data_IF_966831040860
#
_entry.id   IF_966831040860
#
_cell.length_a   1.000
_cell.length_b   1.000
_cell.length_c   1.000
_cell.angle_alpha   90.00
_cell.angle_beta   90.00
_cell.angle_gamma   90.00
#
_symmetry.space_group_name_H-M   'P 1'
#
loop_
_entity.id
_entity.type
_entity.pdbx_description
1 polymer ?
#
# COMPACT_ATOMS: atom_id res chain seq x y z
N UNK A 1 41.40 -2.23 4.40
CA UNK A 1 40.15 -3.57 4.60
C UNK A 1 39.35 -2.64 3.19
N UNK A 2 39.11 -3.75 2.31
CA UNK A 2 37.89 -3.06 1.54
C UNK A 2 36.93 -3.96 2.35
N UNK A 3 36.25 -3.33 2.60
CA UNK A 3 34.38 -3.67 2.84
C UNK A 3 33.85 -4.37 1.26
N UNK A 4 33.81 -5.49 1.77
CA UNK A 4 33.58 -6.65 0.60
C UNK A 4 31.91 -5.50 0.17
N UNK A 5 31.69 -5.23 -1.11
CA UNK A 5 30.14 -4.68 -1.55
C UNK A 5 29.55 -5.82 -0.99
N UNK A 6 28.51 -5.35 -0.31
CA UNK A 6 27.23 -6.01 -0.24
C UNK A 6 26.49 -6.71 -1.27
N UNK A 7 25.85 -8.07 -1.24
CA UNK A 7 25.63 -8.49 -2.08
C UNK A 7 24.28 -7.95 -2.99
N UNK A 8 23.86 -7.65 -3.90
CA UNK A 8 22.95 -7.26 -4.38
C UNK A 8 21.38 -7.50 -3.74
N UNK A 9 21.10 -8.80 -3.40
CA UNK A 9 19.96 -9.32 -2.88
C UNK A 9 20.00 -8.28 -1.38
N UNK A 10 21.13 -7.95 -0.87
CA UNK A 10 20.90 -6.87 0.34
C UNK A 10 20.90 -5.28 0.14
N UNK A 11 21.82 -5.17 -0.86
CA UNK A 11 21.20 -3.92 -1.01
C UNK A 11 19.92 -3.67 -1.89
N UNK A 12 19.06 -4.36 -2.60
CA UNK A 12 17.91 -4.40 -2.98
C UNK A 12 16.66 -4.73 -2.21
N UNK A 13 16.71 -5.39 -0.42
CA UNK A 13 15.97 -5.58 0.28
C UNK A 13 16.32 -4.12 1.44
N UNK A 14 17.77 -3.71 1.52
CA UNK A 14 17.39 -2.53 2.32
C UNK A 14 16.68 -1.24 1.73
N UNK A 15 17.12 -1.32 0.21
CA UNK A 15 15.99 -0.34 -0.93
C UNK A 15 14.70 -0.59 -0.32
N UNK A 16 14.39 -1.50 -0.11
CA UNK A 16 12.98 -1.77 -0.08
C UNK A 16 12.35 -1.19 1.48
N UNK A 17 13.33 -2.00 2.03
CA UNK A 17 13.08 -1.65 3.76
C UNK A 17 12.87 0.20 3.88
N UNK A 18 13.80 0.70 3.55
CA UNK A 18 13.98 2.29 3.84
C UNK A 18 13.12 2.72 2.99
N UNK A 19 12.21 2.58 1.70
CA UNK A 19 11.36 3.59 1.24
C UNK A 19 10.14 2.58 2.01
N UNK A 20 10.03 1.43 2.23
CA UNK A 20 8.23 1.02 3.33
C UNK A 20 8.39 2.02 4.41
N UNK A 21 9.73 1.85 5.42
CA UNK A 21 10.15 2.68 6.62
C UNK A 21 9.71 3.86 6.44
N UNK A 22 10.00 4.73 5.32
CA UNK A 22 9.79 6.06 5.06
C UNK A 22 8.23 6.43 4.95
N UNK A 23 7.62 5.52 3.75
CA UNK A 23 5.94 6.22 3.88
C UNK A 23 5.37 5.04 5.11
N UNK A 24 5.35 4.11 5.45
CA UNK A 24 4.46 3.60 6.54
C UNK A 24 4.50 4.53 7.81
N UNK A 25 5.46 4.90 8.33
CA UNK A 25 6.23 6.10 8.93
C UNK A 25 5.12 7.50 9.00
N UNK A 26 4.64 7.85 7.70
CA UNK A 26 4.04 9.22 7.26
C UNK A 26 2.37 8.81 7.58
N UNK A 27 2.47 7.58 7.17
CA UNK A 27 0.98 7.38 6.61
C UNK A 27 -0.29 7.33 7.82
N UNK A 28 -0.17 7.11 9.20
CA UNK A 28 -0.83 6.98 10.36
C UNK A 28 -1.32 8.66 10.80
N UNK A 29 -0.08 9.30 10.52
CA UNK A 29 0.22 10.78 11.14
C UNK A 29 -0.13 11.67 10.19
N UNK A 30 -0.76 11.63 8.57
CA UNK A 30 -1.54 12.53 7.86
C UNK A 30 -2.71 13.28 8.23
N UNK A 31 -3.78 12.49 9.03
CA UNK A 31 -5.08 13.56 9.34
C UNK A 31 -4.36 14.48 10.34
N UNK A 32 -3.45 14.51 10.96
CA UNK A 32 -2.69 15.32 12.19
C UNK A 32 -1.86 16.56 11.40
N UNK A 33 -1.21 15.93 10.40
CA UNK A 33 -0.11 16.61 9.34
C UNK A 33 -1.11 17.78 8.81
N UNK A 34 -2.37 17.03 8.23
CA UNK A 34 -3.46 17.87 7.53
C UNK A 34 -3.81 19.02 8.38
N UNK A 35 -4.06 18.79 9.73
CA UNK A 35 -5.08 19.60 10.64
C UNK A 35 -4.78 21.30 10.16
N UNK A 36 -3.40 21.41 10.39
CA UNK A 36 -3.15 22.60 10.10
C UNK A 36 -3.77 23.69 9.05
N UNK A 37 -4.08 22.74 7.67
CA UNK A 37 -4.44 22.91 6.93
C UNK A 37 -5.90 22.66 6.40
N UNK A 38 -6.35 21.58 6.96
CA UNK A 38 -8.03 21.06 6.37
C UNK A 38 -8.33 20.13 7.49
N UNK A 39 -9.28 19.94 7.81
CA UNK A 39 -9.86 18.96 8.42
C UNK A 39 -11.35 18.13 8.10
N UNK A 40 -11.10 18.28 7.03
CA UNK A 40 -12.03 17.43 6.19
C UNK A 40 -11.82 15.82 5.50
N UNK A 41 -12.76 15.08 5.97
CA UNK A 41 -12.24 14.18 5.52
C UNK A 41 -12.29 13.72 3.81
N UNK A 42 -12.63 14.87 2.75
CA UNK A 42 -12.87 14.69 1.44
C UNK A 42 -10.97 15.06 0.85
N UNK A 43 -10.76 16.03 1.50
CA UNK A 43 -8.91 16.36 1.34
C UNK A 43 -7.88 15.59 1.70
N UNK A 44 -8.27 14.80 3.04
CA UNK A 44 -7.32 13.66 3.40
C UNK A 44 -7.61 12.82 2.07
N UNK A 45 -8.61 11.80 1.51
CA UNK A 45 -9.32 11.06 0.78
C UNK A 45 -8.38 11.77 -0.58
N UNK A 46 -8.57 12.97 -1.21
CA UNK A 46 -8.18 13.34 -1.76
C UNK A 46 -6.67 13.38 -1.97
N UNK A 47 -6.36 13.60 -1.01
CA UNK A 47 -4.47 13.78 -0.47
C UNK A 47 -3.75 12.61 -0.60
N UNK A 48 -4.10 11.33 0.07
CA UNK A 48 -4.02 10.20 -0.47
C UNK A 48 -4.48 9.50 -1.80
N UNK A 49 -5.28 9.59 -2.56
CA UNK A 49 -5.61 9.29 -3.19
C UNK A 49 -4.53 9.95 -4.62
N UNK A 50 -4.26 11.09 -4.54
CA UNK A 50 -3.48 12.09 -5.68
C UNK A 50 -2.01 11.18 -5.16
N UNK A 51 -1.08 10.44 -4.30
CA UNK A 51 -0.10 9.71 -4.26
C UNK A 51 -0.72 8.19 -5.01
N UNK A 52 -1.84 7.58 -5.05
CA UNK A 52 -1.78 6.62 -5.35
C UNK A 52 -2.01 6.29 -6.80
N UNK A 53 -2.59 7.28 -7.28
CA UNK A 53 -3.15 7.68 -8.49
C UNK A 53 -1.98 8.06 -9.37
N UNK A 54 -0.99 8.96 -8.95
CA UNK A 54 0.41 9.30 -9.65
C UNK A 54 1.26 7.57 -9.50
N UNK A 55 1.21 7.25 -8.43
CA UNK A 55 2.10 5.64 -8.29
C UNK A 55 1.65 4.94 -9.38
N UNK A 56 -0.13 4.59 -9.51
CA UNK A 56 -0.42 4.22 -10.33
C UNK A 56 -0.12 4.17 -11.48
N UNK A 57 0.01 5.07 -12.64
CA UNK A 57 0.35 6.08 -13.47
C UNK A 57 1.89 5.85 -13.62
N UNK A 58 2.57 6.22 -12.90
CA UNK A 58 4.47 6.10 -13.12
C UNK A 58 4.69 4.35 -13.26
N UNK A 59 4.12 3.42 -12.25
CA UNK A 59 4.51 2.30 -12.22
C UNK A 59 5.47 1.29 -13.32
N UNK A 60 3.79 1.06 -14.43
CA UNK A 60 3.99 0.49 -15.77
C UNK A 60 5.45 1.24 -16.81
N UNK A 61 5.49 2.62 -16.17
CA UNK A 61 6.69 3.72 -17.02
C UNK A 61 8.07 3.50 -16.69
N UNK A 62 8.02 3.54 -14.89
CA UNK A 62 8.90 3.30 -14.50
C UNK A 62 9.51 1.97 -14.75
N UNK A 63 9.19 0.98 -14.75
CA UNK A 63 8.95 -0.41 -15.34
C UNK A 63 10.28 -0.83 -16.22
N UNK A 64 9.29 0.24 -17.67
CA UNK A 64 9.84 0.04 -18.87
C UNK A 64 11.15 1.01 -18.85
N UNK A 65 11.56 2.03 -18.08
CA UNK A 65 12.33 2.63 -18.12
C UNK A 65 13.47 1.88 -17.35
N UNK A 66 13.09 1.30 -16.58
CA UNK A 66 14.51 0.52 -15.85
C UNK A 66 14.34 -0.62 -16.41
N UNK A 67 13.96 -1.17 -17.36
CA UNK A 67 14.52 -2.23 -18.56
C UNK A 67 15.13 -1.39 -19.63
N UNK A 68 15.00 -0.03 -19.95
CA UNK A 68 15.93 0.54 -21.24
C UNK A 68 16.97 0.95 -20.39
N UNK A 69 17.33 1.92 -19.67
CA UNK A 69 17.98 2.62 -18.88
C UNK A 69 19.05 1.44 -17.96
N UNK A 70 18.47 1.02 -17.29
CA UNK A 70 18.82 0.20 -16.56
C UNK A 70 18.65 0.10 -15.03
N UNK A 71 18.70 -0.78 -13.95
CA UNK A 71 17.90 -0.87 -12.55
C UNK A 71 18.20 0.26 -11.83
N UNK A 72 19.40 0.66 -12.03
CA UNK A 72 20.42 1.62 -10.79
C UNK A 72 19.84 3.12 -10.90
N UNK A 73 19.71 3.33 -12.20
CA UNK A 73 19.94 4.37 -12.66
C UNK A 73 18.14 5.47 -12.09
N UNK A 74 17.15 4.16 -12.68
CA UNK A 74 15.91 4.28 -12.66
C UNK A 74 15.66 4.28 -11.05
N UNK A 75 15.75 3.82 -9.91
CA UNK A 75 15.91 2.94 -8.81
C UNK A 75 16.84 4.80 -8.13
N UNK A 76 17.69 5.43 -8.29
CA UNK A 76 17.99 5.76 -7.61
C UNK A 76 17.15 7.82 -8.35
N UNK A 77 16.90 7.44 -9.60
CA UNK A 77 15.47 8.54 -9.87
C UNK A 77 14.41 8.53 -8.76
N UNK A 78 13.49 7.36 -8.82
CA UNK A 78 12.46 7.13 -7.98
C UNK A 78 12.51 7.74 -6.51
N UNK A 79 14.25 7.17 -6.23
CA UNK A 79 14.45 7.39 -4.75
C UNK A 79 14.46 8.91 -4.57
N UNK A 80 15.44 9.63 -5.54
CA UNK A 80 15.66 11.17 -5.32
C UNK A 80 14.33 11.92 -5.31
N UNK A 81 12.87 11.26 -5.98
CA UNK A 81 11.93 11.84 -6.22
C UNK A 81 11.19 11.96 -5.11
N UNK A 82 11.11 10.97 -3.95
CA UNK A 82 10.25 10.89 -2.94
C UNK A 82 11.17 11.36 -1.75
N UNK A 83 12.68 11.85 -1.81
CA UNK A 83 12.96 12.85 -1.53
C UNK A 83 12.53 13.76 -1.41
N UNK A 84 12.40 14.83 -2.81
CA UNK A 84 12.10 15.72 -2.88
C UNK A 84 10.55 15.97 -2.71
N UNK A 85 9.83 14.88 -2.85
CA UNK A 85 7.96 15.36 -2.68
C UNK A 85 8.25 14.97 -0.96
N UNK A 86 8.78 13.82 -0.24
CA UNK A 86 8.84 14.29 1.27
C UNK A 86 8.96 15.08 1.90
N UNK A 87 10.24 15.87 1.20
CA UNK A 87 10.68 16.97 1.99
C UNK A 87 9.96 18.21 1.41
N UNK A 88 9.62 18.39 0.55
CA UNK A 88 8.43 19.17 -0.17
C UNK A 88 7.21 19.72 0.98
N UNK A 89 6.86 18.23 1.21
CA UNK A 89 5.97 17.96 2.20
C UNK A 89 6.26 18.53 3.35
N UNK A 90 7.41 17.80 4.30
CA UNK A 90 7.78 18.40 5.42
C UNK A 90 7.87 19.70 5.60
N UNK A 91 8.36 20.46 4.84
CA UNK A 91 9.25 21.32 4.47
C UNK A 91 7.32 22.62 4.66
N UNK A 92 6.94 22.08 3.46
CA UNK A 92 5.34 22.66 3.92
C UNK A 92 4.36 22.46 5.35
N UNK A 93 4.52 21.48 5.89
CA UNK A 93 3.92 21.68 7.05
C UNK A 93 4.59 22.17 8.31
N UNK A 94 5.75 22.75 8.07
CA UNK A 94 6.75 23.34 9.58
C UNK A 94 6.44 24.66 9.13
N UNK A 95 6.41 24.96 7.47
CA UNK A 95 6.35 26.20 7.64
C UNK A 95 5.33 27.22 8.33
N UNK A 96 5.50 28.39 9.18
CA UNK A 96 4.48 29.56 9.53
C UNK A 96 3.75 30.00 8.61
N UNK A 97 2.98 29.51 7.61
CA UNK A 97 2.52 29.98 6.41
C UNK A 97 1.97 31.37 6.72
N UNK A 98 0.73 31.36 7.93
CA UNK A 98 0.50 33.03 8.10
C UNK A 98 0.84 34.20 9.06
N UNK A 99 1.91 34.13 9.37
CA UNK A 99 3.22 34.44 9.53
C UNK A 99 3.57 35.34 8.76
N UNK A 100 4.71 34.33 7.45
CA UNK A 100 5.27 34.98 6.24
C UNK A 100 4.87 35.19 5.62
N UNK A 101 3.87 34.18 5.10
CA UNK A 101 3.11 35.04 3.72
C UNK A 101 1.16 34.63 3.92
N UNK A 102 0.95 35.52 4.80
CA UNK A 102 -0.83 35.63 5.18
C UNK A 102 -1.55 35.31 3.68
N UNK A 103 -1.10 36.48 2.43
CA UNK A 103 -1.99 36.14 1.37
C UNK A 103 -1.93 35.14 0.57
N UNK A 104 -0.32 34.25 0.96
CA UNK A 104 -0.38 32.92 0.41
C UNK A 104 -1.00 31.99 1.13
N UNK A 105 -0.83 31.92 2.21
CA UNK A 105 -1.93 31.18 3.14
C UNK A 105 -3.40 31.02 2.80
N UNK A 106 -3.91 32.58 2.47
CA UNK A 106 -5.46 32.70 2.23
C UNK A 106 -5.70 32.10 0.83
N UNK A 107 -4.99 31.99 -0.09
CA UNK A 107 -4.82 31.47 -1.01
C UNK A 107 -4.94 30.20 -1.72
N UNK A 108 -4.93 29.30 -0.40
CA UNK A 108 -4.29 27.90 0.10
C UNK A 108 -3.34 27.25 -0.99
N UNK A 109 -2.15 28.12 -1.01
CA UNK A 109 -0.69 27.46 -1.13
C UNK A 109 0.15 26.67 -0.78
N UNK A 110 -0.33 26.40 0.94
CA UNK A 110 0.54 25.53 1.40
C UNK A 110 -0.42 24.11 1.06
N UNK A 111 -1.92 24.35 0.89
CA UNK A 111 -2.74 22.99 0.61
C UNK A 111 -2.48 22.52 -0.86
N UNK A 112 -2.36 23.04 -1.52
CA UNK A 112 -1.81 22.85 -3.46
C UNK A 112 -0.39 21.85 -3.13
N UNK A 113 1.01 22.83 -2.47
CA UNK A 113 2.24 22.42 -2.31
C UNK A 113 2.53 20.57 -1.52
N UNK A 114 1.38 20.49 -0.66
CA UNK A 114 1.01 18.98 0.15
C UNK A 114 0.12 18.52 -1.59
N UNK A 115 -0.33 18.71 -2.11
CA UNK A 115 -1.31 17.70 -3.18
C UNK A 115 0.27 17.70 -4.29
N UNK A 116 1.11 18.91 -4.38
CA UNK A 116 2.34 18.33 -5.51
C UNK A 116 3.27 17.62 -4.84
N UNK A 117 3.58 18.10 -3.30
CA UNK A 117 4.47 16.82 -2.58
C UNK A 117 3.96 14.95 -2.85
N UNK A 118 2.81 15.20 -2.90
CA UNK A 118 2.07 13.66 -2.73
C UNK A 118 2.24 13.54 -4.05
N UNK A 119 2.03 14.34 -5.32
CA UNK A 119 2.12 14.03 -6.68
C UNK A 119 3.74 13.19 -7.28
N UNK A 120 4.52 14.31 -6.72
CA UNK A 120 6.06 14.11 -6.80
C UNK A 120 6.39 12.66 -6.21
N UNK A 121 5.95 12.50 -4.85
CA UNK A 121 6.38 11.07 -4.33
C UNK A 121 5.75 9.96 -4.90
N UNK A 122 4.66 9.82 -5.34
CA UNK A 122 3.54 9.18 -6.24
C UNK A 122 4.18 8.65 -7.52
N UNK A 123 4.67 9.84 -8.22
CA UNK A 123 5.21 9.53 -9.60
C UNK A 123 6.51 8.73 -8.78
N UNK A 124 7.16 8.91 -8.03
CA UNK A 124 8.35 8.21 -8.02
C UNK A 124 8.48 7.19 -7.05
N UNK A 125 6.91 6.86 -7.05
CA UNK A 125 6.84 5.26 -6.13
C UNK A 125 7.11 4.30 -7.30
N UNK A 126 8.11 3.94 -7.56
CA UNK A 126 8.51 2.96 -8.64
C UNK A 126 9.41 1.99 -7.92
N UNK A 127 10.28 2.22 -6.86
CA UNK A 127 11.28 1.39 -5.87
C UNK A 127 10.65 0.04 -5.90
N UNK A 128 9.56 -0.33 -5.51
CA UNK A 128 9.09 -2.03 -5.47
C UNK A 128 9.05 -2.46 -6.40
N UNK A 129 8.65 -1.96 -7.45
CA UNK A 129 8.30 -3.03 -8.85
C UNK A 129 9.84 -2.84 -9.45
N UNK A 130 10.74 -2.24 -9.47
CA UNK A 130 12.30 -1.51 -9.57
C UNK A 130 13.31 -2.77 -8.79
N UNK A 131 13.01 -2.90 -7.63
CA UNK A 131 13.78 -3.77 -6.41
C UNK A 131 13.31 -5.42 -7.36
N UNK A 132 12.28 -5.81 -7.20
CA UNK A 132 11.50 -6.44 -7.83
C UNK A 132 12.33 -7.06 -9.21
N UNK A 133 12.06 -6.32 -9.75
CA UNK A 133 13.46 -6.92 -11.09
C UNK A 133 14.84 -7.01 -10.97
N UNK A 134 15.53 -6.00 -10.31
CA UNK A 134 16.70 -6.22 -9.36
C UNK A 134 16.81 -7.73 -8.92
N UNK A 135 15.91 -8.02 -8.15
CA UNK A 135 16.11 -9.47 -7.59
C UNK A 135 15.55 -10.28 -8.36
N UNK A 136 14.87 -10.45 -9.85
CA UNK A 136 14.87 -11.09 -10.50
C UNK A 136 15.60 -11.41 -11.84
N UNK A 137 16.53 -10.38 -11.67
CA UNK A 137 18.02 -10.25 -12.61
C UNK A 137 18.77 -11.16 -12.05
N UNK A 138 19.16 -11.42 -10.64
CA UNK A 138 20.04 -11.76 -9.91
C UNK A 138 19.73 -13.81 -9.44
N UNK A 139 18.73 -13.38 -9.36
CA UNK A 139 17.98 -14.96 -9.06
C UNK A 139 17.51 -15.89 -9.73
N UNK A 140 18.00 -16.95 -9.97
CA UNK A 140 17.86 -17.93 -11.12
C UNK A 140 16.05 -18.68 -10.84
N UNK A 141 15.75 -18.56 -11.90
CA UNK A 141 13.85 -18.92 -12.07
C UNK A 141 13.29 -19.90 -10.95
N UNK A 142 13.94 -20.68 -10.02
CA UNK A 142 13.85 -21.76 -9.08
C UNK A 142 13.28 -21.21 -7.71
N UNK A 143 14.19 -20.62 -7.75
CA UNK A 143 14.71 -19.54 -6.28
C UNK A 143 13.76 -18.19 -6.66
N UNK A 144 13.30 -17.95 -7.43
CA UNK A 144 12.80 -16.11 -7.16
C UNK A 144 11.67 -16.41 -6.90
N UNK A 145 10.62 -16.84 -6.22
CA UNK A 145 10.02 -17.28 -5.18
C UNK A 145 10.36 -16.94 -3.76
N UNK A 146 11.22 -17.50 -3.44
CA UNK A 146 11.94 -17.34 -2.16
C UNK A 146 13.02 -15.73 -2.24
N UNK A 147 13.14 -15.03 -3.10
CA UNK A 147 13.85 -13.78 -3.85
C UNK A 147 12.44 -12.83 -3.08
N UNK A 148 11.60 -12.83 -4.03
CA UNK A 148 10.24 -11.82 -3.74
C UNK A 148 9.62 -12.30 -2.34
N UNK A 149 9.78 -13.00 -1.64
CA UNK A 149 9.67 -13.35 -0.31
C UNK A 149 10.27 -12.60 0.34
N UNK A 150 11.65 -11.87 -0.31
CA UNK A 150 12.17 -10.29 0.76
C UNK A 150 11.35 -9.11 0.40
N UNK A 151 10.78 -8.92 -0.58
CA UNK A 151 10.14 -8.08 -0.73
C UNK A 151 8.63 -7.91 0.38
N UNK A 152 8.10 -9.06 0.88
CA UNK A 152 7.32 -9.33 1.25
C UNK A 152 7.86 -9.19 2.92
N UNK A 153 9.13 -9.05 3.44
CA UNK A 153 9.20 -9.03 4.39
C UNK A 153 9.72 -7.84 4.72
N UNK A 154 10.03 -6.90 3.52
CA UNK A 154 10.67 -5.26 3.77
C UNK A 154 9.10 -4.67 4.30
N UNK A 155 8.03 -5.17 3.67
CA UNK A 155 7.07 -4.40 3.79
C UNK A 155 6.63 -4.66 5.26
N UNK A 156 6.25 -5.97 5.44
CA UNK A 156 6.07 -6.53 6.69
C UNK A 156 6.68 -5.70 7.92
N UNK A 157 8.21 -5.84 7.90
CA UNK A 157 8.78 -4.72 8.82
C UNK A 157 8.53 -3.44 8.82
N UNK A 158 8.27 -2.90 7.61
CA UNK A 158 8.10 -1.31 7.27
C UNK A 158 6.51 -0.85 8.06
N UNK A 159 5.49 -1.93 8.02
CA UNK A 159 4.41 -1.62 8.50
C UNK A 159 4.42 -1.82 10.32
N UNK A 160 5.42 -2.79 10.63
CA UNK A 160 5.47 -2.62 12.18
C UNK A 160 6.58 -1.67 12.85
N UNK A 161 7.77 -1.64 11.87
CA UNK A 161 8.34 -0.46 12.60
C UNK A 161 7.85 1.11 12.26
N UNK A 162 7.26 1.36 10.80
CA UNK A 162 7.02 2.98 10.60
C UNK A 162 6.09 3.09 11.57
N UNK A 163 4.74 2.93 11.49
CA UNK A 163 3.81 3.33 12.85
C UNK A 163 4.64 3.83 14.38
N UNK A 164 4.92 2.41 14.46
CA UNK A 164 5.70 2.78 15.98
C UNK A 164 6.60 3.92 16.48
N UNK A 165 7.33 4.20 14.93
CA UNK A 165 8.41 5.23 15.42
C UNK A 165 7.63 6.68 15.04
N UNK A 166 7.26 6.20 14.27
CA UNK A 166 6.12 7.74 13.88
C UNK A 166 5.35 7.96 15.00
N UNK A 167 4.87 7.58 15.59
CA UNK A 167 4.20 7.46 17.12
C UNK A 167 4.81 8.19 18.41
N UNK A 168 6.30 6.97 18.12
CA UNK A 168 7.20 7.69 19.24
C UNK A 168 7.68 9.19 19.09
N UNK A 169 8.23 9.27 17.86
CA UNK A 169 8.42 10.56 17.24
C UNK A 169 7.79 11.48 17.39
N UNK A 170 6.10 11.33 17.49
CA UNK A 170 5.04 12.17 17.48
C UNK A 170 4.78 12.97 18.68
N UNK A 171 5.30 12.47 19.64
CA UNK A 171 5.05 12.63 21.35
C UNK A 171 5.95 13.97 21.60
N UNK A 172 7.22 14.28 20.52
CA UNK A 172 8.26 15.56 20.53
C UNK A 172 7.70 16.34 19.80
N UNK A 173 7.46 15.91 18.76
CA UNK A 173 7.02 17.02 18.06
C UNK A 173 6.24 16.34 16.15
N UNK A 174 4.79 16.40 15.76
CA UNK A 174 3.98 15.89 14.63
C UNK A 174 4.54 15.80 13.91
N UNK A 175 5.81 17.12 13.66
CA UNK A 175 6.20 16.82 12.20
C UNK A 175 7.93 16.13 12.07
N UNK A 176 8.53 15.90 13.20
CA UNK A 176 9.60 15.14 13.88
C UNK A 176 9.61 13.76 12.58
N UNK A 177 8.35 13.01 12.81
CA UNK A 177 8.43 11.94 11.77
C UNK A 177 8.40 12.31 10.52
N UNK A 178 8.31 13.19 9.91
CA UNK A 178 8.19 13.69 8.50
C UNK A 178 9.89 13.91 8.29
N UNK A 179 10.89 14.74 8.96
CA UNK A 179 12.18 14.65 8.63
C UNK A 179 13.12 13.69 8.61
N UNK A 180 11.96 12.35 9.66
CA UNK A 180 13.20 11.15 10.31
C UNK A 180 12.73 10.53 8.51
N UNK A 181 11.42 10.87 7.99
CA UNK A 181 10.97 10.07 6.63
C UNK A 181 11.84 10.25 5.73
N UNK A 182 12.58 11.70 5.73
CA UNK A 182 13.13 12.46 4.77
C UNK A 182 15.08 11.95 4.92
N UNK A 183 15.10 11.62 5.91
CA UNK A 183 16.32 10.98 6.46
C UNK A 183 16.65 9.70 6.06
N UNK A 184 14.67 9.20 6.13
CA UNK A 184 15.29 7.61 5.33
C UNK A 184 15.09 7.15 3.80
N UNK A 185 14.95 8.11 3.33
CA UNK A 185 14.98 8.60 1.87
C UNK A 185 16.32 8.93 1.24
N UNK A 186 16.98 9.99 2.16
CA UNK A 186 17.94 10.56 1.65
C UNK A 186 19.17 8.95 2.13
N UNK A 187 18.56 8.33 2.92
CA UNK A 187 19.94 7.01 3.34
C UNK A 187 19.70 5.69 2.15
N UNK A 188 18.28 5.71 2.23
CA UNK A 188 18.12 5.07 1.13
C UNK A 188 18.81 5.68 -0.11
N UNK A 189 18.92 6.79 -0.74
CA UNK A 189 19.76 7.17 -2.10
C UNK A 189 20.76 7.10 -1.99
N UNK A 190 21.57 7.12 -1.08
CA UNK A 190 22.81 6.53 -0.76
C UNK A 190 23.29 5.51 -0.85
N UNK A 191 22.30 4.60 -0.37
CA UNK A 191 22.51 2.71 -0.33
C UNK A 191 22.72 2.66 -2.09
N UNK A 192 21.31 3.27 -2.83
CA UNK A 192 20.95 3.13 -4.26
C UNK A 192 22.55 3.60 -4.85
N UNK A 193 22.67 4.80 -4.56
CA UNK A 193 23.93 5.16 -5.09
C UNK A 193 25.52 4.64 -5.00
N UNK A 194 25.68 4.13 -3.93
CA UNK A 194 26.53 3.46 -3.47
C UNK A 194 26.84 1.57 -3.14
N UNK A 195 25.71 1.26 -3.10
CA UNK A 195 25.69 0.04 -2.90
C UNK A 195 24.83 -1.18 -3.77
N UNK A 196 24.45 -0.81 -4.34
CA UNK A 196 23.11 -0.97 -5.45
C UNK A 196 24.56 -1.16 -7.06
N UNK A 197 24.74 -2.54 -7.34
CA UNK A 197 25.11 -2.83 -8.68
C UNK A 197 24.43 -2.46 -9.63
N UNK A 198 24.58 -2.46 -10.74
CA UNK A 198 23.59 -2.47 -11.85
C UNK A 198 23.39 -3.71 -12.53
N UNK A 199 22.69 -4.26 -12.55
CA UNK A 199 21.78 -5.89 -12.98
C UNK A 199 21.50 -6.14 -14.00
N UNK A 200 20.99 -4.73 -14.88
CA UNK A 200 21.05 -5.11 -15.95
C UNK A 200 21.56 -4.12 -17.21
N UNK A 201 22.57 -5.24 -17.81
CA UNK A 201 23.70 -4.62 -18.29
C UNK A 201 23.10 -4.01 -19.89
N UNK A 202 23.80 -2.90 -20.39
CA UNK A 202 23.76 -2.55 -21.57
C UNK A 202 22.90 -3.43 -23.18
N UNK A 203 23.72 -4.50 -23.10
CA UNK A 203 23.29 -5.98 -24.09
C UNK A 203 22.01 -6.32 -23.69
N UNK A 204 21.27 -6.22 -22.31
CA UNK A 204 20.37 -6.66 -21.95
C UNK A 204 19.11 -6.01 -22.18
N UNK A 205 19.27 -4.55 -22.80
CA UNK A 205 18.15 -3.29 -22.48
C UNK A 205 17.41 -3.68 -23.84
N UNK A 206 16.11 -2.98 -23.79
CA UNK A 206 15.22 -3.37 -24.27
C UNK A 206 14.69 -1.94 -24.95
N UNK A 207 14.03 -1.62 -26.19
CA UNK A 207 13.33 -0.51 -26.30
C UNK A 207 12.08 -0.18 -25.89
N UNK A 208 12.08 1.03 -25.45
CA UNK A 208 10.41 1.19 -24.59
C UNK A 208 9.76 0.76 -25.52
N UNK A 209 8.46 0.13 -25.05
CA UNK A 209 7.90 -0.19 -25.55
C UNK A 209 6.29 0.73 -25.82
N UNK A 210 5.33 0.60 -26.77
CA UNK A 210 4.98 1.42 -27.63
C UNK A 210 3.77 2.00 -26.41
N UNK A 211 3.18 3.14 -26.76
CA UNK A 211 2.41 3.91 -25.58
C UNK A 211 1.13 2.94 -24.98
N UNK A 212 0.53 2.21 -25.97
CA UNK A 212 -0.54 1.48 -25.59
C UNK A 212 -0.18 0.74 -24.18
N UNK A 213 0.96 -0.23 -24.55
CA UNK A 213 1.61 -1.05 -24.02
C UNK A 213 1.81 -0.95 -22.30
N UNK A 214 2.05 0.93 -22.21
CA UNK A 214 2.63 1.37 -21.15
C UNK A 214 1.19 1.73 -20.23
N UNK A 215 -0.19 2.03 -21.36
CA UNK A 215 -1.14 2.65 -20.06
C UNK A 215 -1.80 1.51 -19.24
N UNK A 216 -1.99 1.75 -17.96
CA UNK A 216 -2.27 0.77 -16.81
C UNK A 216 -3.76 0.20 -16.91
N UNK A 217 -4.81 1.20 -17.75
CA UNK A 217 -5.93 0.61 -17.81
C UNK A 217 -5.78 -0.36 -19.09
N UNK A 218 -5.82 -0.64 -19.85
CA UNK A 218 -5.50 -1.68 -20.64
C UNK A 218 -4.91 -2.74 -20.45
N UNK A 219 -3.84 -3.36 -19.44
CA UNK A 219 -4.13 -4.52 -18.60
C UNK A 219 -5.07 -4.39 -18.15
N UNK A 220 -5.49 -3.82 -16.68
CA UNK A 220 -7.21 -3.88 -16.24
C UNK A 220 -7.97 -4.29 -17.18
N UNK A 221 -8.38 -4.49 -18.69
CA UNK A 221 -9.19 -4.16 -19.24
C UNK A 221 -9.43 -5.65 -19.80
N UNK A 222 -7.94 -5.97 -19.95
CA UNK A 222 -7.92 -7.79 -20.75
C UNK A 222 -8.05 -8.88 -19.80
N UNK A 223 -7.88 -8.01 -18.05
CA UNK A 223 -8.05 -9.07 -17.32
C UNK A 223 -9.77 -9.20 -16.94
N UNK A 224 -10.32 -8.18 -17.34
CA UNK A 224 -11.83 -8.36 -17.41
C UNK A 224 -12.76 -9.10 -18.39
N UNK A 225 -11.78 -9.09 -19.20
CA UNK A 225 -12.01 -9.66 -20.56
C UNK A 225 -12.30 -11.34 -20.16
N UNK A 226 -11.23 -11.71 -19.51
CA UNK A 226 -11.27 -13.22 -19.43
C UNK A 226 -12.45 -13.79 -18.28
N UNK A 227 -13.38 -14.28 -18.63
CA UNK A 227 -14.58 -14.78 -18.36
C UNK A 227 -14.25 -15.97 -16.98
N UNK A 228 -13.23 -16.85 -17.02
CA UNK A 228 -12.39 -17.53 -16.13
C UNK A 228 -12.00 -16.61 -14.56
N UNK A 229 -11.32 -15.52 -14.52
CA UNK A 229 -11.13 -14.90 -13.92
C UNK A 229 -12.02 -13.62 -13.73
N UNK A 230 -12.73 -13.15 -14.19
CA UNK A 230 -13.41 -11.86 -13.79
C UNK A 230 -14.15 -11.64 -12.40
N UNK A 231 -14.61 -12.19 -12.10
CA UNK A 231 -15.54 -12.68 -10.84
C UNK A 231 -14.17 -12.63 -9.42
N UNK A 232 -13.19 -12.93 -9.66
CA UNK A 232 -12.06 -13.03 -8.83
C UNK A 232 -10.91 -12.04 -8.65
N UNK A 233 -11.22 -11.25 -9.71
CA UNK A 233 -10.31 -10.09 -10.15
C UNK A 233 -11.19 -9.00 -9.90
N UNK A 234 -12.67 -9.00 -9.95
CA UNK A 234 -13.13 -8.21 -9.49
C UNK A 234 -13.74 -7.60 -7.85
N UNK A 235 -13.77 -9.11 -7.15
CA UNK A 235 -13.63 -9.32 -6.04
C UNK A 235 -12.29 -8.80 -5.24
N UNK A 236 -11.13 -8.69 -5.82
CA UNK A 236 -9.41 -8.89 -6.17
C UNK A 236 -9.50 -6.97 -5.65
N UNK A 237 -10.17 -6.12 -6.56
CA UNK A 237 -10.21 -4.95 -7.10
C UNK A 237 -11.49 -4.01 -5.95
N UNK A 238 -12.96 -4.73 -5.59
CA UNK A 238 -13.55 -4.64 -4.82
C UNK A 238 -13.03 -4.58 -3.24
N UNK A 239 -12.17 -5.48 -3.19
CA UNK A 239 -11.33 -5.59 -1.62
C UNK A 239 -10.32 -5.01 -0.98
N UNK A 240 -9.53 -4.42 -2.32
CA UNK A 240 -8.56 -3.46 -1.85
C UNK A 240 -9.34 -1.66 -1.89
N UNK A 241 -10.32 -1.57 -2.99
CA UNK A 241 -11.13 -0.82 -2.95
C UNK A 241 -11.76 0.16 -1.48
N UNK A 242 -12.36 -1.22 -0.76
CA UNK A 242 -13.10 -1.26 0.51
C UNK A 242 -12.15 -1.05 1.93
N UNK A 243 -11.35 -2.08 1.52
CA UNK A 243 -9.84 -1.75 2.64
C UNK A 243 -9.00 -0.23 2.36
N UNK A 244 -8.37 0.27 1.03
CA UNK A 244 -8.09 1.40 1.41
C UNK A 244 -8.55 2.83 1.79
N UNK A 245 -9.53 2.57 1.37
CA UNK A 245 -10.70 3.50 1.82
C UNK A 245 -11.15 3.43 3.01
N UNK A 246 -11.47 2.54 3.66
CA UNK A 246 -11.76 2.48 5.55
C UNK A 246 -10.33 3.02 5.92
N UNK A 247 -9.09 2.42 5.74
CA UNK A 247 -7.84 2.49 6.26
C UNK A 247 -7.19 4.01 6.17
N UNK A 248 -7.81 4.71 5.04
CA UNK A 248 -7.17 6.04 4.93
C UNK A 248 -8.62 7.05 5.39
N UNK A 249 -9.80 6.58 6.12
CA UNK A 249 -10.28 7.51 7.27
C UNK A 249 -10.24 6.82 8.42
N UNK A 250 -9.56 5.95 8.92
CA UNK A 250 -9.34 5.22 10.40
C UNK A 250 -9.00 6.30 11.39
N UNK A 251 -7.81 7.01 10.86
CA UNK A 251 -7.52 8.28 11.94
C UNK A 251 -8.27 8.63 12.04
N UNK A 252 -8.68 9.40 10.94
CA UNK A 252 -9.47 11.07 11.26
C UNK A 252 -10.65 10.58 11.81
N UNK A 253 -11.18 9.25 12.02
CA UNK A 253 -12.56 8.67 12.59
C UNK A 253 -11.84 8.59 14.41
N UNK A 254 -10.80 8.04 14.39
CA UNK A 254 -10.50 7.77 15.93
C UNK A 254 -9.89 9.41 16.47
N UNK A 255 -9.30 10.08 15.84
CA UNK A 255 -9.33 11.37 15.98
C UNK A 255 -10.56 12.63 16.42
N UNK A 256 -11.56 12.44 15.80
CA UNK A 256 -13.28 12.91 15.62
C UNK A 256 -14.00 12.50 16.82
N UNK A 257 -14.00 10.66 16.66
CA UNK A 257 -14.82 9.98 17.76
C UNK A 257 -14.37 10.09 18.86
N UNK A 258 -12.93 9.85 19.33
CA UNK A 258 -12.61 9.32 20.16
C UNK A 258 -11.46 10.38 21.22
N UNK A 259 -11.29 11.48 20.42
CA UNK A 259 -10.17 12.04 20.69
C UNK A 259 -8.78 11.62 20.65
N UNK A 260 -8.62 10.62 20.09
CA UNK A 260 -7.05 10.13 19.74
C UNK A 260 -5.62 10.45 19.20
N UNK A 261 -4.66 10.96 20.13
CA UNK A 261 -3.78 11.48 19.83
C UNK A 261 -2.52 10.44 18.53
N UNK A 262 -1.58 11.45 17.67
CA UNK A 262 -0.99 10.58 17.04
C UNK A 262 -0.79 9.21 17.51
N UNK A 263 -0.04 8.76 19.22
CA UNK A 263 0.31 8.34 19.63
C UNK A 263 -0.21 6.96 19.49
N UNK A 264 -1.09 6.82 19.84
CA UNK A 264 -2.36 6.26 20.01
C UNK A 264 -3.05 5.25 18.73
N UNK A 265 -2.98 6.54 17.66
CA UNK A 265 -3.13 5.90 16.37
C UNK A 265 -1.95 5.21 15.67
N UNK A 266 -1.09 5.76 16.05
CA UNK A 266 0.79 4.49 15.62
C UNK A 266 0.25 2.96 16.29
N UNK A 267 0.00 3.47 17.64
CA UNK A 267 0.14 2.06 18.47
C UNK A 267 -1.19 0.93 17.13
N UNK A 268 -2.19 1.57 16.93
CA UNK A 268 -2.90 1.26 16.35
C UNK A 268 -2.83 0.08 15.06
N UNK A 269 -1.93 1.05 14.47
CA UNK A 269 -1.10 0.44 13.04
C UNK A 269 -0.46 -0.87 13.73
N UNK A 270 0.56 -0.63 14.89
CA UNK A 270 1.98 -1.15 14.84
C UNK A 270 0.98 -2.99 15.45
N UNK A 271 -0.21 -2.73 15.79
CA UNK A 271 -1.07 -4.02 16.31
C UNK A 271 -1.87 -4.63 14.78
N UNK A 272 -1.57 -3.64 13.81
CA UNK A 272 -2.47 -4.29 12.50
C UNK A 272 -1.26 -5.23 11.78
N UNK A 273 -0.16 -4.26 11.95
CA UNK A 273 1.22 -4.77 11.31
C UNK A 273 1.86 -6.35 12.23
N UNK A 274 2.13 -6.00 13.32
CA UNK A 274 2.11 -7.05 14.20
C UNK A 274 1.76 -8.29 14.07
N UNK A 275 0.28 -8.10 14.35
CA UNK A 275 -0.53 -9.16 13.77
C UNK A 275 -0.61 -9.77 12.13
N UNK A 276 -0.68 -9.06 10.97
CA UNK A 276 -0.62 -9.63 10.00
C UNK A 276 0.69 -10.02 9.72
N UNK A 277 1.67 -9.67 10.57
CA UNK A 277 3.40 -10.59 10.00
C UNK A 277 2.82 -11.84 10.75
N UNK A 278 2.59 -11.43 12.04
CA UNK A 278 2.40 -13.74 12.74
C UNK A 278 1.67 -14.29 11.54
N UNK A 279 0.32 -13.74 10.93
CA UNK A 279 -0.56 -14.11 10.32
C UNK A 279 0.07 -14.82 8.60
N UNK A 280 0.43 -13.86 8.00
CA UNK A 280 1.66 -14.49 6.94
C UNK A 280 2.64 -14.99 6.89
N UNK A 281 3.53 -14.43 8.08
CA UNK A 281 5.11 -15.13 8.63
C UNK A 281 4.55 -16.88 8.68
N UNK A 282 3.69 -17.29 9.44
CA UNK A 282 3.65 -17.84 10.09
C UNK A 282 2.55 -18.94 10.09
N UNK A 283 0.80 -18.35 10.20
CA UNK A 283 -0.21 -19.08 10.47
C UNK A 283 -0.69 -19.47 8.85
N UNK A 284 -0.20 -18.99 7.60
CA UNK A 284 -0.81 -18.92 6.47
C UNK A 284 -0.71 -20.09 5.68
N UNK A 285 0.54 -20.68 5.88
CA UNK A 285 0.44 -21.92 4.97
C UNK A 285 -0.14 -22.99 5.99
N UNK A 286 0.20 -23.24 6.84
CA UNK A 286 -0.54 -24.60 7.65
C UNK A 286 -2.25 -24.30 7.60
N UNK A 287 -2.56 -23.17 7.34
CA UNK A 287 -3.98 -22.64 7.51
C UNK A 287 -4.57 -23.50 5.91
N UNK A 288 -4.01 -22.99 5.10
CA UNK A 288 -4.30 -23.26 3.78
C UNK A 288 -4.00 -24.70 3.43
N UNK A 289 -3.03 -25.30 3.94
CA UNK A 289 -3.13 -26.95 3.96
C UNK A 289 -4.21 -27.79 4.51
N UNK A 290 -4.41 -26.99 5.87
CA UNK A 290 -6.02 -27.79 6.16
C UNK A 290 -7.15 -27.74 5.77
N UNK A 291 -7.30 -25.97 5.37
CA UNK A 291 -8.60 -25.51 5.41
C UNK A 291 -9.20 -25.18 3.41
N UNK A 292 -7.90 -25.16 3.19
CA UNK A 292 -7.99 -24.76 1.40
C UNK A 292 -8.15 -23.08 1.30
N UNK A 293 -7.67 -22.96 0.31
CA UNK A 293 -7.45 -20.92 -0.02
C UNK A 293 -8.82 -20.38 -0.05
N UNK A 294 -9.66 -21.11 -0.75
CA UNK A 294 -11.23 -20.54 -0.40
C UNK A 294 -11.96 -20.32 0.41
N UNK A 295 -12.05 -21.59 1.90
CA UNK A 295 -12.71 -21.23 3.01
C UNK A 295 -12.16 -20.36 3.32
N UNK A 296 -10.66 -19.91 3.45
CA UNK A 296 -9.78 -19.29 4.82
C UNK A 296 -10.13 -17.75 3.74
N UNK A 297 -10.14 -17.59 2.53
CA UNK A 297 -10.70 -15.94 2.40
C UNK A 297 -11.87 -16.25 2.86
N UNK A 298 -13.16 -16.57 2.47
CA UNK A 298 -14.09 -16.31 3.39
C UNK A 298 -14.24 -16.05 5.34
N UNK A 299 -13.47 -16.62 5.37
CA UNK A 299 -13.38 -16.59 7.42
C UNK A 299 -12.34 -15.20 7.36
N UNK A 300 -11.24 -15.48 6.38
CA UNK A 300 -10.81 -13.94 6.77
C UNK A 300 -12.04 -12.71 6.41
N UNK A 301 -12.44 -12.61 5.15
CA UNK A 301 -13.71 -11.51 4.90
C UNK A 301 -14.53 -11.65 5.93
N UNK A 302 -15.14 -12.94 6.79
CA UNK A 302 -15.99 -12.44 7.85
C UNK A 302 -15.20 -11.78 9.03
N UNK A 303 -13.62 -12.13 9.26
CA UNK A 303 -12.97 -11.29 10.73
C UNK A 303 -12.80 -10.03 9.85
N UNK A 304 -12.82 -9.51 8.68
CA UNK A 304 -12.47 -7.96 8.24
C UNK A 304 -13.92 -7.59 8.32
N UNK A 305 -15.38 -8.36 8.14
CA UNK A 305 -16.42 -7.50 8.45
C UNK A 305 -16.80 -7.26 9.84
N UNK A 306 -16.27 -8.60 10.74
CA UNK A 306 -16.04 -8.11 12.08
C UNK A 306 -15.57 -6.91 12.80
N UNK A 307 -14.45 -6.82 12.27
CA UNK A 307 -13.61 -5.57 12.65
C UNK A 307 -14.20 -4.27 12.27
N UNK A 308 -14.30 -4.29 10.98
CA UNK A 308 -15.58 -2.92 10.29
C UNK A 308 -15.92 -2.75 11.14
N UNK A 309 -16.97 -3.85 11.64
CA UNK A 309 -18.17 -2.96 12.47
C UNK A 309 -18.27 -3.06 14.04
N UNK A 310 -17.02 -3.77 14.48
CA UNK A 310 -16.83 -3.30 15.81
C UNK A 310 -16.34 -1.95 15.98
N UNK A 311 -15.57 -1.18 15.50
CA UNK A 311 -14.70 0.22 15.37
C UNK A 311 -16.28 1.53 15.77
N UNK A 312 -16.58 1.77 14.78
CA UNK A 312 -17.80 2.54 14.43
C UNK A 312 -19.16 2.42 15.64
N UNK A 313 -18.93 0.79 16.49
CA UNK A 313 -19.68 0.46 18.03
C UNK A 313 -19.42 0.87 19.00
N UNK A 314 -17.98 1.05 18.90
CA UNK A 314 -17.39 1.45 19.90
C UNK A 314 -17.70 2.52 20.57
N UNK A 315 -17.67 2.66 21.99
CA UNK A 315 -18.41 3.42 23.60
C UNK A 315 -16.56 3.89 23.55
N UNK A 316 -16.90 5.71 24.08
CA UNK A 316 -15.33 6.12 23.98
C UNK A 316 -14.87 5.60 25.61
N UNK A 317 -15.87 5.04 26.47
CA UNK A 317 -15.34 4.93 27.63
C UNK A 317 -14.53 3.05 27.46
N UNK A 318 -14.68 2.59 26.62
CA UNK A 318 -14.09 1.18 26.26
C UNK A 318 -13.57 1.00 24.77
N UNK A 319 -12.91 2.36 24.43
CA UNK A 319 -12.49 2.54 22.56
C UNK A 319 -11.56 1.50 22.66
N UNK A 320 -10.43 1.65 23.89
CA UNK A 320 -9.36 1.28 23.32
C UNK A 320 -9.26 -0.39 23.42
N UNK A 321 -10.05 -1.09 24.32
CA UNK A 321 -9.44 -2.44 24.39
C UNK A 321 -10.78 -2.68 23.15
N UNK A 322 -11.94 -2.10 22.52
CA UNK A 322 -12.54 -2.40 21.73
C UNK A 322 -11.83 -2.14 20.26
N UNK A 323 -11.47 -1.30 19.86
CA UNK A 323 -10.93 -1.00 18.69
C UNK A 323 -9.45 -1.86 18.77
N UNK A 324 -8.75 -1.93 19.40
CA UNK A 324 -7.67 -2.91 19.36
C UNK A 324 -7.93 -4.14 19.27
N UNK A 325 -9.30 -4.46 19.79
CA UNK A 325 -9.57 -5.96 19.29
C UNK A 325 -9.73 -6.12 17.76
N UNK A 326 -11.16 -5.01 17.79
CA UNK A 326 -11.39 -5.09 16.76
C UNK A 326 -10.54 -4.89 15.05
N UNK A 327 -9.28 -4.42 15.23
CA UNK A 327 -7.64 -4.23 14.48
C UNK A 327 -7.23 -5.75 14.64
N UNK A 328 -6.86 -5.82 15.60
CA UNK A 328 -6.05 -7.56 15.84
C UNK A 328 -7.33 -8.61 14.63
N UNK A 329 -8.41 -8.57 14.53
CA UNK A 329 -9.46 -9.46 14.19
C UNK A 329 -9.61 -9.17 12.59
N UNK A 330 -9.03 -7.95 12.17
CA UNK A 330 -9.02 -6.93 10.71
C UNK A 330 -7.97 -7.49 10.29
N UNK A 331 -6.82 -7.56 10.99
CA UNK A 331 -5.39 -8.01 10.48
C UNK A 331 -5.15 -9.04 10.22
N UNK A 332 -5.96 -9.99 11.09
CA UNK A 332 -5.70 -11.63 10.35
C UNK A 332 -6.62 -11.89 9.62
N UNK A 333 -7.79 -11.00 9.54
CA UNK A 333 -8.55 -11.45 8.58
C UNK A 333 -7.88 -11.00 7.03
N UNK A 334 -7.78 -9.73 7.14
CA UNK A 334 -6.95 -8.98 6.08
C UNK A 334 -5.52 -10.16 5.46
N UNK A 335 -4.67 -10.58 6.48
CA UNK A 335 -3.81 -11.41 6.51
C UNK A 335 -3.90 -12.50 5.73
N UNK A 336 -5.17 -13.27 5.99
CA UNK A 336 -5.70 -14.68 5.20
C UNK A 336 -6.38 -13.85 3.99
N UNK A 337 -7.18 -13.19 3.66
CA UNK A 337 -7.63 -12.63 2.59
C UNK A 337 -6.54 -12.44 1.29
N UNK A 338 -5.77 -11.45 1.40
CA UNK A 338 -5.02 -10.89 0.67
C UNK A 338 -3.99 -12.60 -0.14
N UNK A 339 -3.25 -13.14 0.45
CA UNK A 339 -2.42 -14.12 -0.10
C UNK A 339 -3.48 -15.02 -0.75
N UNK A 340 -4.58 -15.88 0.13
CA UNK A 340 -5.68 -16.51 -0.44
C UNK A 340 -6.27 -15.63 -1.97
N UNK A 341 -6.55 -15.26 -2.33
CA UNK A 341 -7.44 -14.19 -3.13
C UNK A 341 -6.29 -14.19 -4.25
N UNK A 342 -5.01 -13.95 -4.27
CA UNK A 342 -4.08 -14.01 -4.92
C UNK A 342 -3.75 -15.31 -5.89
N UNK A 343 -3.62 -16.32 -4.65
CA UNK A 343 -3.53 -17.81 -4.98
C UNK A 343 -4.67 -18.40 -6.15
N UNK A 344 -5.73 -17.92 -5.81
CA UNK A 344 -7.17 -18.28 -5.83
C UNK A 344 -7.06 -18.37 -7.87
N UNK A 345 -6.56 -16.49 -8.26
CA UNK A 345 -6.55 -16.09 -9.40
C UNK A 345 -5.29 -16.41 -10.01
N UNK A 346 -4.35 -17.21 -9.25
CA UNK A 346 -2.98 -16.93 -9.90
C UNK A 346 -3.27 -18.47 -10.56
N UNK A 347 -3.58 -19.14 -10.14
CA UNK A 347 -4.17 -20.58 -10.30
C UNK A 347 -4.92 -20.95 -11.43
N UNK A 348 -6.05 -20.08 -11.50
CA UNK A 348 -7.01 -19.95 -12.69
C UNK A 348 -6.18 -19.33 -13.82
N UNK A 349 -5.07 -18.36 -13.79
CA UNK A 349 -4.52 -18.15 -15.15
C UNK A 349 -3.38 -19.16 -15.54
N UNK A 350 -3.21 -19.97 -15.20
CA UNK A 350 -2.05 -21.04 -15.15
C UNK A 350 -2.26 -21.68 -16.70
N UNK A 351 -1.34 -21.56 -17.68
CA UNK A 351 -1.07 -21.36 -19.16
C UNK A 351 -1.30 -19.97 -19.64
N UNK A 352 -1.49 -19.20 -19.29
CA UNK A 352 -1.26 -17.82 -19.57
C UNK A 352 -0.30 -16.58 -19.63
N UNK A 353 0.72 -17.31 -18.84
CA UNK A 353 2.04 -16.28 -18.46
C UNK A 353 1.69 -15.95 -16.92
N UNK A 354 2.66 -16.55 -15.47
CA UNK A 354 2.70 -16.16 -14.34
C UNK A 354 2.65 -14.84 -14.05
N UNK A 355 3.86 -14.46 -15.00
CA UNK A 355 4.18 -12.68 -14.67
C UNK A 355 3.07 -11.79 -15.26
N UNK A 356 2.37 -11.71 -16.41
CA UNK A 356 1.36 -10.94 -16.80
C UNK A 356 0.23 -11.40 -15.88
N UNK A 357 -0.22 -12.37 -15.32
CA UNK A 357 -0.93 -12.92 -13.92
C UNK A 357 -0.98 -11.62 -12.59
N UNK A 358 0.48 -11.48 -12.42
CA UNK A 358 0.77 -11.37 -10.89
C UNK A 358 0.84 -9.44 -11.19
N UNK A 359 1.07 -9.05 -12.77
CA UNK A 359 0.98 -7.83 -13.07
C UNK A 359 -0.37 -7.36 -13.17
N UNK A 360 -1.17 -8.08 -13.36
CA UNK A 360 -2.46 -7.82 -13.70
C UNK A 360 -3.06 -7.73 -12.12
N UNK A 361 -3.00 -8.45 -11.26
CA UNK A 361 -3.05 -8.35 -9.96
C UNK A 361 -3.08 -6.64 -8.85
N UNK A 362 -0.98 -6.68 -9.29
CA UNK A 362 -0.99 -5.49 -8.56
C UNK A 362 -1.39 -4.44 -9.67
N UNK A 363 -1.93 -4.73 -10.60
CA UNK A 363 -2.85 -3.27 -11.44
C UNK A 363 -4.27 -2.86 -10.62
N UNK A 364 -4.65 -4.02 -10.08
CA UNK A 364 -5.99 -3.91 -9.73
C UNK A 364 -5.75 -3.37 -8.09
N UNK A 365 -4.61 -3.94 -7.46
CA UNK A 365 -4.66 -3.29 -6.41
C UNK A 365 -4.54 -1.88 -6.07
N UNK A 366 -3.87 -1.58 -7.06
CA UNK A 366 -3.22 -0.11 -7.05
C UNK A 366 -4.46 0.44 -7.26
N UNK A 367 -5.16 0.07 -8.44
CA UNK A 367 -6.25 0.58 -9.21
C UNK A 367 -7.82 0.86 -7.72
N UNK A 368 -7.49 -0.33 -7.38
CA UNK A 368 -8.50 -0.05 -5.76
C UNK A 368 -7.88 1.12 -4.77
N UNK A 369 -6.60 0.81 -4.78
CA UNK A 369 -5.99 1.69 -3.76
C UNK A 369 -6.10 3.18 -3.66
N UNK A 370 -6.22 3.65 -5.14
CA UNK A 370 -6.10 4.95 -5.57
C UNK A 370 -7.88 5.37 -5.50
N UNK A 371 -8.60 4.62 -5.83
CA UNK A 371 -10.07 5.15 -6.09
C UNK A 371 -10.70 5.10 -4.50
N UNK A 372 -10.59 4.14 -3.96
CA UNK A 372 -10.57 4.09 -2.37
C UNK A 372 -10.72 5.16 -1.45
N UNK A 373 -9.65 5.61 -1.29
CA UNK A 373 -9.82 6.61 -0.26
C UNK A 373 -10.35 8.28 -0.71
N UNK A 374 -10.42 8.81 -1.86
CA UNK A 374 -11.45 9.52 -2.53
C UNK A 374 -12.50 9.24 -2.28
N UNK A 375 -13.14 8.36 -2.78
CA UNK A 375 -14.73 7.44 -2.44
C UNK A 375 -15.12 7.68 -0.59
N UNK A 376 -13.95 6.98 0.00
CA UNK A 376 -14.34 7.19 1.36
C UNK A 376 -14.44 8.49 1.88
N UNK A 377 -13.03 9.37 1.49
CA UNK A 377 -13.24 10.80 2.42
C UNK A 377 -14.88 11.46 1.67
N UNK A 378 -15.04 11.66 0.58
CA UNK A 378 -16.58 12.09 -0.17
C UNK A 378 -17.61 11.58 1.33
N UNK A 379 -17.39 10.09 0.72
CA UNK A 379 -18.89 9.89 1.75
C UNK A 379 -18.28 9.87 3.53
N UNK A 380 -17.55 10.22 4.14
CA UNK A 380 -17.01 10.48 5.27
C UNK A 380 -17.81 11.77 5.53
N UNK A 381 -17.93 12.50 4.55
CA UNK A 381 -18.23 14.45 4.37
C UNK A 381 -19.62 14.10 4.19
N UNK A 382 -20.36 13.47 2.96
CA UNK A 382 -21.51 13.60 3.03
C UNK A 382 -22.78 12.87 3.43
N UNK A 383 -22.15 11.92 3.90
CA UNK A 383 -23.03 10.48 4.73
C UNK A 383 -22.83 10.15 6.20
N UNK A 384 -21.85 10.70 6.54
CA UNK A 384 -21.32 11.41 7.83
C UNK A 384 -20.49 10.37 8.58
N UNK A 385 -19.79 10.77 9.82
CA UNK A 385 -18.32 9.83 10.18
C UNK A 385 -18.33 8.24 9.71
N UNK A 386 -19.18 7.57 9.89
CA UNK A 386 -19.52 6.01 10.57
C UNK A 386 -19.74 5.91 8.53
N UNK A 387 -19.75 6.36 7.82
CA UNK A 387 -20.31 5.92 6.36
C UNK A 387 -18.79 4.71 5.58
N UNK A 388 -17.81 5.16 6.08
CA UNK A 388 -16.75 4.59 5.27
C UNK A 388 -16.51 2.84 5.91
N UNK A 389 -17.20 2.65 6.87
CA UNK A 389 -17.26 1.42 7.58
C UNK A 389 -18.58 0.54 7.33
N UNK A 390 -19.52 1.41 7.21
CA UNK A 390 -20.43 0.87 6.43
C UNK A 390 -20.68 0.25 4.77
N UNK A 391 -19.91 1.45 4.00
CA UNK A 391 -19.80 0.96 2.47
C UNK A 391 -18.26 -0.15 2.61
N UNK A 392 -17.73 -0.03 3.30
CA UNK A 392 -16.47 -1.07 3.02
C UNK A 392 -16.94 -2.71 3.96
N UNK A 393 -17.94 -2.48 5.00
CA UNK A 393 -18.64 -3.81 4.87
C UNK A 393 -19.44 -4.06 3.74
N UNK A 394 -20.44 -3.56 3.49
CA UNK A 394 -21.06 -3.91 2.02
C UNK A 394 -20.31 -4.09 0.59
N UNK A 395 -18.75 -3.62 0.84
CA UNK A 395 -18.31 -3.98 -0.55
C UNK A 395 -17.66 -5.01 0.02
N UNK A 396 -17.27 -5.74 0.98
CA UNK A 396 -16.34 -6.77 1.54
C UNK A 396 -17.56 -8.15 1.78
N UNK A 397 -18.83 -7.74 1.85
CA UNK A 397 -20.14 -8.68 1.90
C UNK A 397 -20.30 -8.70 0.18
N UNK A 398 -19.73 -8.05 -0.80
CA UNK A 398 -20.13 -8.44 -2.42
C UNK A 398 -18.79 -9.14 -2.52
N UNK A 399 -17.57 -8.64 -2.07
CA UNK A 399 -16.76 -9.72 -2.27
C UNK A 399 -16.91 -11.05 -1.56
N UNK A 400 -17.57 -11.54 -0.52
CA UNK A 400 -17.84 -12.39 -0.02
C UNK A 400 -18.64 -13.61 -1.10
N UNK A 401 -19.79 -12.38 -1.66
CA UNK A 401 -20.41 -13.37 -2.28
C UNK A 401 -19.85 -13.51 -3.81
N UNK A 402 -19.19 -12.54 -4.32
CA UNK A 402 -18.14 -13.05 -5.43
C UNK A 402 -17.44 -14.17 -5.32
N UNK A 403 -16.61 -14.60 -4.40
CA UNK A 403 -15.57 -15.62 -4.06
C UNK A 403 -16.89 -16.95 -4.04
N UNK A 404 -17.83 -17.29 -3.22
CA UNK A 404 -18.53 -17.89 -2.97
C UNK A 404 -19.68 -18.26 -3.98
N UNK A 405 -19.82 -18.01 -5.04
CA UNK A 405 -20.42 -17.88 -6.25
C UNK A 405 -19.48 -18.50 -7.42
N UNK A 406 -18.06 -18.36 -7.05
CA UNK A 406 -16.95 -18.84 -8.29
C UNK A 406 -16.96 -20.58 -7.95
N UNK A 407 -17.36 -20.87 -7.06
CA UNK A 407 -17.16 -22.91 -6.66
C UNK A 407 -18.42 -23.29 -7.13
N UNK A 408 -19.83 -22.62 -6.97
CA UNK A 408 -21.02 -23.24 -7.42
C UNK A 408 -21.49 -23.76 -8.80
N UNK A 409 -20.04 -23.03 -9.84
CA UNK A 409 -20.07 -23.99 -10.77
C UNK A 409 -19.06 -24.79 -11.34
N UNK A 410 -18.22 -25.47 -10.44
CA UNK A 410 -17.24 -26.62 -10.13
C UNK A 410 -17.37 -27.62 -10.05
N UNK A 411 -18.52 -27.60 -9.08
CA UNK A 411 -19.19 -29.17 -8.24
C UNK A 411 -20.47 -29.11 -9.33
N UNK A 412 -20.75 -28.27 -10.06
CA UNK A 412 -22.00 -28.95 -11.46
C UNK A 412 -21.01 -29.43 -12.49
N UNK A 413 -19.91 -29.26 -13.11
CA UNK A 413 -19.17 -29.71 -14.36
C UNK A 413 -17.94 -30.97 -14.53
N UNK A 414 -18.75 -31.57 -13.12
CA UNK A 414 -17.96 -32.87 -12.88
C UNK A 414 -19.24 -34.18 -13.27
N UNK A 415 -19.69 -34.37 -14.68
CA UNK A 415 -19.95 -35.50 -14.09
C UNK A 415 -19.39 -36.82 -14.10
N UNK A 416 -19.98 -37.48 -13.08
CA UNK A 416 -19.50 -39.14 -12.63
C UNK A 416 -19.46 -39.96 -13.40
#
# INVERSE_FOLDING_TARGET
>A
MRLGRPSPRLSAFLTLLNDRLGESIVFPLLPFLLAGFSSDGRTLGLLAGTYAVAQFSATPLIGALSDRFGRRPVMALCVAGSVLGLGLFALTVSLPWTQLWPGAAAAGLPLALLFLARLIDGLSGGTAATAGAVLADITAPEQRARAFGLIGVAFGLGFILGPGLGGLLARYSVTLPLFVAVGFALVNLLVVLTLLPETHPPEARIALPRRRELQPFSQLAAVFSNPRVRRLCAAFFAFFLAFSGFTAMLVLYFRQAFGWGPELAALAFLVVGVVATVVQGGLIGPLVQRIGEWRLSLVGLGCVVTGCLLIPLAQPTSAIPTVFSALAILAFGTGLVTPCLRSLVSRRLEGSGQGAALGSLQGLQSAGSFLGPPLAGLAYETLGHRSPFWLSIALIVAVAALVAGGTRRQTAATPG
#
